data_IF_299913197205
#
_entry.id   IF_299913197205
#
_cell.length_a   1.000
_cell.length_b   1.000
_cell.length_c   1.000
_cell.angle_alpha   90.00
_cell.angle_beta   90.00
_cell.angle_gamma   90.00
#
_symmetry.space_group_name_H-M   'P 1'
#
loop_
_entity.id
_entity.type
_entity.pdbx_description
1 polymer ?
#
# COMPACT_ATOMS: atom_id res chain seq x y z
N UNK A 1 24.80 -9.30 36.35
CA UNK A 1 25.83 -8.21 36.05
C UNK A 1 25.40 -7.93 34.16
N UNK A 2 24.42 -7.69 34.11
CA UNK A 2 24.27 -7.21 32.81
C UNK A 2 24.75 -5.90 32.28
N UNK A 3 25.83 -5.86 31.32
CA UNK A 3 26.67 -4.70 30.55
C UNK A 3 25.68 -3.97 30.02
N UNK A 4 24.92 -2.81 30.58
CA UNK A 4 24.34 -1.24 29.76
C UNK A 4 25.38 -1.03 28.57
N UNK A 5 25.14 -1.19 27.61
CA UNK A 5 25.81 -1.06 26.05
C UNK A 5 25.76 0.27 26.34
N UNK A 6 26.76 0.99 26.01
CA UNK A 6 26.67 2.64 26.02
C UNK A 6 25.78 3.33 24.59
N UNK A 7 25.04 4.22 24.80
CA UNK A 7 24.39 4.90 23.56
C UNK A 7 25.16 4.97 22.44
N UNK A 8 24.66 4.46 21.20
CA UNK A 8 25.62 4.45 19.88
C UNK A 8 26.06 6.44 19.72
N UNK A 9 26.85 6.75 20.01
CA UNK A 9 27.25 8.24 19.35
C UNK A 9 26.39 8.47 17.66
N UNK A 10 25.68 9.04 17.42
CA UNK A 10 25.87 9.49 16.39
C UNK A 10 26.66 10.26 15.54
N UNK A 11 27.24 9.83 14.25
CA UNK A 11 27.78 11.05 13.61
C UNK A 11 27.53 12.07 13.63
N UNK A 12 28.31 13.17 13.41
CA UNK A 12 27.80 14.77 13.48
C UNK A 12 26.88 14.88 11.66
N UNK A 13 27.22 13.86 10.59
CA UNK A 13 26.49 13.82 9.82
C UNK A 13 24.99 13.51 9.65
N UNK A 14 24.26 12.54 10.44
CA UNK A 14 23.73 11.76 11.12
C UNK A 14 22.54 12.30 12.00
N UNK A 15 23.31 13.50 12.87
CA UNK A 15 22.61 15.03 13.11
C UNK A 15 22.47 15.87 12.38
N UNK A 16 23.39 16.25 11.43
CA UNK A 16 22.59 17.07 10.48
C UNK A 16 21.83 16.84 9.38
N UNK A 17 21.37 15.30 9.13
CA UNK A 17 20.38 15.20 8.51
C UNK A 17 18.89 14.85 9.53
N UNK A 18 19.06 14.65 10.74
CA UNK A 18 18.07 14.60 11.69
C UNK A 18 17.40 16.05 11.85
N UNK A 19 18.69 16.66 11.88
CA UNK A 19 18.16 18.44 12.20
C UNK A 19 17.46 19.19 10.54
N UNK A 20 18.20 18.62 9.79
CA UNK A 20 17.29 18.94 7.91
C UNK A 20 15.71 18.38 8.34
N UNK A 21 15.85 17.11 8.53
CA UNK A 21 14.49 16.67 8.58
C UNK A 21 13.43 17.32 9.30
N UNK A 22 13.76 17.46 10.50
CA UNK A 22 13.31 18.41 11.78
C UNK A 22 12.53 20.08 11.16
N UNK A 23 13.50 20.53 10.22
CA UNK A 23 13.26 21.86 9.53
C UNK A 23 12.57 21.70 8.52
N UNK A 24 12.35 20.25 7.80
CA UNK A 24 11.70 20.27 6.69
C UNK A 24 10.29 20.25 6.61
N UNK A 25 9.99 19.58 7.99
CA UNK A 25 8.75 19.62 8.60
C UNK A 25 7.83 20.78 8.88
N UNK A 26 8.50 21.64 8.54
CA UNK A 26 8.05 23.30 9.60
C UNK A 26 7.36 24.04 8.43
N UNK A 27 7.11 23.16 6.82
CA UNK A 27 6.33 24.79 6.16
C UNK A 27 5.54 23.58 5.04
N UNK A 28 4.29 23.20 5.41
CA UNK A 28 3.07 22.70 4.12
C UNK A 28 3.21 24.28 3.18
N UNK A 29 3.49 23.69 2.18
CA UNK A 29 3.09 24.50 0.78
C UNK A 29 1.78 24.45 0.84
N UNK A 30 1.37 25.97 0.69
CA UNK A 30 -0.59 25.76 0.37
C UNK A 30 -0.52 25.05 -1.18
N UNK A 31 -1.46 23.94 -1.01
CA UNK A 31 -1.40 22.59 -1.10
C UNK A 31 -2.98 23.19 -1.89
N UNK A 32 -2.82 23.85 -2.92
CA UNK A 32 -4.58 23.22 -3.88
C UNK A 32 -4.93 21.54 -3.76
N UNK A 33 -5.85 21.82 -3.01
CA UNK A 33 -6.33 20.19 -1.96
C UNK A 33 -6.44 19.45 -3.46
N UNK A 34 -6.00 19.01 -4.29
CA UNK A 34 -4.98 17.64 -4.69
C UNK A 34 -3.86 16.70 -4.04
N UNK A 35 -3.28 17.69 -3.41
CA UNK A 35 -1.61 17.04 -2.90
C UNK A 35 -1.66 16.48 -1.77
N UNK A 36 -2.76 16.21 -1.14
CA UNK A 36 -2.80 14.88 -0.21
C UNK A 36 -2.58 13.51 -0.69
N UNK A 37 -1.52 12.94 0.24
CA UNK A 37 -0.78 11.71 -0.28
C UNK A 37 -0.95 10.42 1.11
N UNK A 38 -1.34 9.64 0.84
CA UNK A 38 -1.90 8.91 2.02
C UNK A 38 -0.46 7.70 1.69
N UNK A 39 0.28 7.02 3.13
CA UNK A 39 1.20 6.43 2.70
C UNK A 39 0.68 5.09 3.13
N UNK A 40 1.05 3.88 1.72
CA UNK A 40 0.77 2.41 2.34
C UNK A 40 1.31 2.25 3.27
N UNK A 41 1.81 2.31 4.04
CA UNK A 41 2.96 2.24 5.37
C UNK A 41 3.80 1.06 4.87
N UNK A 42 4.60 1.65 3.84
CA UNK A 42 5.86 1.45 2.64
C UNK A 42 6.62 2.21 2.05
N UNK A 43 7.63 2.44 2.63
CA UNK A 43 8.55 3.62 2.30
C UNK A 43 8.82 3.16 0.60
N UNK A 44 9.28 2.30 0.45
CA UNK A 44 9.63 1.48 -0.92
C UNK A 44 8.05 1.22 -1.65
N UNK A 45 7.08 0.89 -1.88
CA UNK A 45 5.87 1.13 -1.94
C UNK A 45 5.47 2.19 -2.57
N UNK A 46 5.57 3.55 -1.63
CA UNK A 46 5.19 4.66 -1.48
C UNK A 46 6.18 5.49 -2.27
N UNK A 47 6.91 5.37 -2.47
CA UNK A 47 7.94 5.84 -3.73
C UNK A 47 7.83 5.34 -5.35
N UNK A 48 7.68 3.78 -4.97
CA UNK A 48 7.53 3.25 -6.50
C UNK A 48 5.78 3.91 -6.92
N UNK A 49 4.93 4.21 -5.96
CA UNK A 49 3.67 4.59 -6.78
C UNK A 49 4.13 6.21 -7.01
N UNK A 50 4.27 6.54 -6.54
CA UNK A 50 4.88 8.35 -7.20
C UNK A 50 5.98 9.11 -6.53
N UNK A 51 6.91 8.31 -5.61
CA UNK A 51 7.91 9.30 -5.27
C UNK A 51 8.69 10.19 -6.25
N UNK A 52 8.77 10.24 -7.37
CA UNK A 52 9.51 11.09 -8.46
C UNK A 52 8.31 12.32 -8.77
N UNK A 53 7.30 12.40 -7.89
CA UNK A 53 6.17 13.71 -7.77
C UNK A 53 5.57 14.16 -6.99
N UNK A 54 5.80 13.30 -5.99
CA UNK A 54 6.14 13.85 -4.04
C UNK A 54 7.41 12.83 -3.63
N UNK A 55 7.81 13.79 -3.11
CA UNK A 55 9.07 13.36 -1.89
C UNK A 55 9.10 12.10 -1.71
N UNK A 56 8.26 11.64 -0.78
CA UNK A 56 8.15 11.02 0.03
C UNK A 56 7.33 9.35 -0.57
N UNK A 57 6.91 10.12 -1.47
CA UNK A 57 5.71 8.92 -2.34
C UNK A 57 4.44 8.95 -1.65
N UNK A 58 3.91 7.74 -2.04
CA UNK A 58 2.28 7.44 -1.79
C UNK A 58 0.87 6.97 -2.76
N UNK A 59 -0.15 7.04 -2.09
CA UNK A 59 -1.61 7.56 -3.14
C UNK A 59 -1.71 8.45 -2.73
N UNK A 60 -2.40 9.67 -4.40
CA UNK A 60 -2.57 10.55 -4.02
C UNK A 60 -4.43 10.19 -3.57
N UNK A 61 -5.24 11.35 -3.51
CA UNK A 61 -6.16 11.36 -2.94
C UNK A 61 -7.32 11.88 -4.51
N UNK A 62 -8.35 11.66 -4.49
CA UNK A 62 -9.04 11.65 -5.59
C UNK A 62 -9.24 10.93 -6.52
N UNK A 63 -8.77 9.37 -6.25
CA UNK A 63 -8.57 8.87 -7.01
C UNK A 63 -8.75 6.87 -7.05
N UNK A 64 -9.39 6.19 -8.43
CA UNK A 64 -9.59 4.84 -7.68
C UNK A 64 -8.27 3.93 -7.52
N UNK A 65 -8.42 3.27 -7.31
CA UNK A 65 -7.26 2.23 -6.91
C UNK A 65 -7.34 1.05 -6.56
N UNK A 66 -7.13 0.21 -7.59
CA UNK A 66 -7.46 -1.60 -7.62
C UNK A 66 -5.85 -2.37 -7.12
N UNK A 67 -6.26 -3.29 -6.12
CA UNK A 67 -5.14 -4.32 -5.48
C UNK A 67 -5.39 -5.87 -5.66
N UNK A 68 -4.62 -5.96 -6.44
CA UNK A 68 -5.22 -7.36 -7.38
C UNK A 68 -4.42 -8.37 -7.32
N UNK A 69 -4.28 -9.38 -7.18
CA UNK A 69 -3.87 -10.73 -6.83
C UNK A 69 -3.84 -11.97 -6.27
N UNK A 70 -3.45 -12.98 -6.45
CA UNK A 70 -3.67 -13.84 -5.76
C UNK A 70 -4.15 -14.33 -4.19
N UNK A 71 -4.70 -15.67 -3.61
CA UNK A 71 -5.30 -15.48 -1.93
C UNK A 71 -3.69 -15.71 -1.42
N UNK A 72 -3.86 -15.01 0.15
CA UNK A 72 -2.94 -14.69 0.78
C UNK A 72 -1.36 -14.47 0.23
N UNK A 73 -1.90 -13.30 -0.66
CA UNK A 73 -1.10 -12.23 -1.03
C UNK A 73 -0.75 -11.05 -0.61
N UNK A 74 -1.21 -10.76 0.88
CA UNK A 74 -0.90 -9.53 1.43
C UNK A 74 -2.32 -8.67 1.24
N UNK A 75 -3.02 -8.93 -0.03
CA UNK A 75 -4.14 -7.40 -0.08
C UNK A 75 -5.00 -6.50 0.98
N UNK A 76 -5.01 -7.87 1.78
CA UNK A 76 -5.86 -7.14 2.77
C UNK A 76 -5.62 -6.21 4.04
N UNK A 77 -3.89 -7.06 3.97
CA UNK A 77 -3.05 -6.17 5.11
C UNK A 77 -2.82 -5.08 4.63
N UNK A 78 -2.60 -4.86 3.06
CA UNK A 78 -2.27 -3.67 2.86
C UNK A 78 -3.33 -2.64 2.92
N UNK A 79 -4.53 -3.14 2.53
CA UNK A 79 -5.83 -2.29 2.89
C UNK A 79 -5.73 -1.99 4.07
N UNK A 80 -5.88 -2.44 4.93
CA UNK A 80 -5.79 -2.18 6.37
C UNK A 80 -4.66 -1.41 6.97
N UNK A 81 -3.71 -1.29 6.65
CA UNK A 81 -2.61 -0.63 6.79
C UNK A 81 -2.54 0.44 5.80
N UNK A 82 -3.57 0.91 5.21
CA UNK A 82 -3.89 2.04 4.16
C UNK A 82 -4.95 3.20 4.86
N UNK A 83 -5.52 2.05 5.18
CA UNK A 83 -7.10 2.85 6.17
C UNK A 83 -6.52 3.15 7.41
N UNK A 84 -5.75 2.60 7.99
CA UNK A 84 -5.41 3.17 9.63
C UNK A 84 -3.80 4.48 9.43
N UNK A 85 -3.78 4.68 8.53
CA UNK A 85 -2.89 5.85 7.96
C UNK A 85 -3.74 7.29 7.26
N UNK A 86 -4.64 6.62 6.78
CA UNK A 86 -6.15 7.77 6.83
C UNK A 86 -6.19 8.23 7.97
N UNK A 87 -6.55 7.02 9.11
CA UNK A 87 -7.27 7.66 10.46
C UNK A 87 -6.18 8.20 11.16
N UNK A 88 -4.95 8.42 11.17
CA UNK A 88 -3.37 9.32 11.17
C UNK A 88 -3.43 10.34 11.25
N UNK A 89 -4.16 10.88 9.76
CA UNK A 89 -4.43 11.59 9.24
C UNK A 89 -5.80 12.66 9.54
N UNK A 90 -6.29 11.99 10.46
CA UNK A 90 -7.63 12.06 10.79
C UNK A 90 -9.20 12.37 9.90
N UNK A 91 -8.79 11.60 8.32
CA UNK A 91 -9.82 10.77 7.78
C UNK A 91 -10.65 10.53 8.03
N UNK A 92 -11.96 10.19 7.21
CA UNK A 92 -12.84 8.83 7.35
C UNK A 92 -12.71 7.51 6.84
N UNK A 93 -13.01 6.83 7.09
CA UNK A 93 -12.71 5.34 6.40
C UNK A 93 -14.29 4.82 6.66
N UNK A 94 -14.53 4.58 5.37
CA UNK A 94 -15.60 3.37 5.25
C UNK A 94 -15.44 2.09 4.80
N UNK A 95 -15.23 0.51 5.13
CA UNK A 95 -14.94 -0.04 4.47
C UNK A 95 -16.13 -1.27 4.50
N UNK A 96 -16.52 -1.67 3.07
CA UNK A 96 -17.11 -2.61 2.88
C UNK A 96 -16.62 -4.13 2.53
N UNK A 97 -17.25 -5.09 3.13
CA UNK A 97 -16.22 -6.26 3.85
C UNK A 97 -17.47 -7.24 3.08
N UNK A 98 -17.72 -7.52 1.70
CA UNK A 98 -18.55 -8.55 0.92
C UNK A 98 -18.33 -10.12 1.76
N UNK A 99 -17.69 -9.91 1.92
CA UNK A 99 -17.22 -12.06 2.69
C UNK A 99 -16.83 -11.83 3.96
N UNK A 100 -17.52 -10.73 4.77
CA UNK A 100 -17.76 -10.76 6.25
C UNK A 100 -16.23 -11.22 6.88
N UNK A 101 -15.45 -11.09 6.28
CA UNK A 101 -13.50 -11.71 7.10
C UNK A 101 -12.81 -10.89 7.59
N UNK A 102 -13.05 -9.75 7.78
CA UNK A 102 -12.17 -8.53 8.40
C UNK A 102 -12.33 -8.37 10.14
N UNK A 103 -11.63 -9.47 10.70
CA UNK A 103 -11.29 -9.43 11.83
C UNK A 103 -10.52 -8.56 12.56
N UNK A 104 -11.34 -8.24 13.70
CA UNK A 104 -11.33 -6.41 14.26
C UNK A 104 -10.13 -7.00 15.21
N UNK A 105 -9.54 -8.21 15.65
CA UNK A 105 -8.12 -8.29 16.19
C UNK A 105 -7.02 -7.92 15.44
N UNK A 106 -7.16 -8.66 13.81
CA UNK A 106 -6.57 -9.00 12.47
C UNK A 106 -6.30 -7.43 11.84
N UNK A 107 -7.19 -6.80 11.97
CA UNK A 107 -7.32 -5.13 11.42
C UNK A 107 -6.30 -4.22 12.43
N UNK A 108 -6.49 -4.48 13.88
CA UNK A 108 -5.49 -3.56 14.87
C UNK A 108 -3.95 -3.92 14.80
N UNK A 109 -3.41 -5.25 14.50
CA UNK A 109 -1.90 -5.66 14.24
C UNK A 109 -1.75 -5.14 12.86
N UNK A 110 -2.82 -4.27 11.93
CA UNK A 110 -2.26 -3.81 10.90
C UNK A 110 -2.47 -2.32 10.73
N UNK A 111 -2.56 -1.64 11.83
CA UNK A 111 -3.11 -0.09 12.02
C UNK A 111 -4.17 0.34 12.00
N UNK A 112 -5.29 -0.33 11.53
CA UNK A 112 -6.54 0.05 11.77
C UNK A 112 -7.22 -0.31 12.72
N UNK A 113 -7.81 1.31 13.28
CA UNK A 113 -8.94 0.90 14.29
C UNK A 113 -10.38 0.57 13.81
N UNK A 114 -10.80 -0.03 14.17
CA UNK A 114 -11.97 -1.18 13.88
C UNK A 114 -13.42 -0.11 14.27
N UNK A 115 -12.99 0.45 15.73
CA UNK A 115 -14.24 1.44 16.30
C UNK A 115 -13.88 2.83 15.60
N UNK A 116 -13.12 2.87 14.71
CA UNK A 116 -13.63 4.27 13.91
C UNK A 116 -13.58 4.21 12.81
N UNK A 117 -14.55 2.79 12.37
CA UNK A 117 -15.06 2.84 10.78
C UNK A 117 -16.51 2.48 10.96
N UNK A 118 -16.40 3.06 9.47
CA UNK A 118 -17.78 2.47 8.76
C UNK A 118 -17.70 1.07 8.29
N UNK A 119 -18.60 0.48 8.63
CA UNK A 119 -18.27 -0.81 8.61
C UNK A 119 -19.50 -1.63 7.56
N UNK A 120 -19.86 -1.97 6.81
CA UNK A 120 -20.81 -2.72 5.89
C UNK A 120 -20.47 -3.91 5.32
N UNK A 121 -21.37 -4.95 5.33
CA UNK A 121 -21.42 -5.73 4.14
C UNK A 121 -22.44 -5.89 3.37
N UNK A 122 -21.96 -5.35 2.26
CA UNK A 122 -23.00 -5.43 1.15
C UNK A 122 -22.84 -6.89 0.15
N UNK A 123 -23.94 -7.18 -0.19
CA UNK A 123 -24.18 -8.07 -1.51
C UNK A 123 -23.99 -7.59 -2.92
N UNK A 124 -24.25 -6.34 -3.20
CA UNK A 124 -24.31 -6.05 -4.49
C UNK A 124 -23.07 -4.65 -5.04
N UNK A 125 -22.66 -4.69 -5.99
CA UNK A 125 -21.82 -3.94 -6.48
C UNK A 125 -22.32 -2.53 -6.88
N UNK A 126 -23.76 -2.70 -6.97
CA UNK A 126 -24.15 -1.03 -6.55
C UNK A 126 -24.28 -0.39 -4.84
N UNK A 127 -24.64 -1.58 -4.13
CA UNK A 127 -24.33 -1.00 -2.59
C UNK A 127 -23.31 0.06 -2.47
N UNK A 128 -21.64 -1.24 -2.71
CA UNK A 128 -20.41 -0.32 -2.70
C UNK A 128 -20.39 0.93 -3.43
N UNK A 129 -20.83 1.52 -4.57
CA UNK A 129 -20.18 2.55 -5.44
C UNK A 129 -21.55 3.29 -5.21
N UNK A 130 -22.53 2.91 -4.50
CA UNK A 130 -24.00 4.02 -4.00
C UNK A 130 -23.07 4.75 -3.00
N UNK A 131 -22.49 3.74 -1.98
CA UNK A 131 -21.71 4.69 -0.52
C UNK A 131 -20.93 5.35 -1.29
N UNK A 132 -20.42 6.32 -2.17
CA UNK A 132 -19.54 7.01 -2.75
C UNK A 132 -20.29 8.09 -3.14
N UNK A 133 -21.83 7.85 -4.02
CA UNK A 133 -22.35 9.15 -3.72
C UNK A 133 -23.55 9.73 -2.39
N UNK A 134 -23.83 8.97 -1.72
CA UNK A 134 -24.37 9.06 -0.26
C UNK A 134 -23.86 9.39 1.15
N UNK A 135 -22.54 8.33 1.07
CA UNK A 135 -21.56 9.31 2.12
C UNK A 135 -20.90 10.19 2.05
N UNK A 136 -20.35 10.57 1.17
CA UNK A 136 -19.11 11.76 1.00
C UNK A 136 -19.90 12.83 0.95
N UNK A 137 -20.00 13.78 1.97
CA UNK A 137 -20.56 14.90 1.22
C UNK A 137 -19.51 15.63 0.08
N UNK A 138 -20.54 16.88 -0.40
CA UNK A 138 -19.66 17.93 -1.37
C UNK A 138 -18.35 18.59 -0.61
N UNK A 139 -17.17 18.45 -1.83
CA UNK A 139 -15.95 19.18 -1.13
C UNK A 139 -15.47 19.88 -0.44
N UNK A 140 -16.64 20.83 -0.42
CA UNK A 140 -16.83 22.42 0.55
C UNK A 140 -17.81 22.02 1.73
N UNK A 141 -18.33 20.85 1.77
CA UNK A 141 -19.17 20.29 3.37
C UNK A 141 -18.14 19.12 3.55
N UNK A 142 -16.79 18.89 3.57
CA UNK A 142 -16.10 18.26 3.74
C UNK A 142 -15.20 18.52 5.55
N UNK A 143 -15.58 17.97 6.49
CA UNK A 143 -15.16 18.18 7.69
C UNK A 143 -13.88 17.38 8.11
N UNK A 144 -13.27 16.86 7.26
CA UNK A 144 -12.28 16.02 7.61
C UNK A 144 -11.46 16.09 6.18
N UNK A 145 -9.76 16.16 6.42
CA UNK A 145 -8.93 15.81 5.58
C UNK A 145 -9.16 15.11 4.30
N UNK A 146 -9.58 13.79 4.31
CA UNK A 146 -10.34 12.80 3.32
C UNK A 146 -11.02 12.06 3.73
N UNK A 147 -12.07 11.80 3.15
CA UNK A 147 -13.10 10.42 2.78
C UNK A 147 -12.38 9.84 2.02
N UNK A 148 -12.93 8.47 3.20
CA UNK A 148 -12.38 6.86 1.79
C UNK A 148 -12.48 5.75 2.25
N UNK A 149 -13.25 4.94 0.93
CA UNK A 149 -13.50 3.28 1.08
C UNK A 149 -12.83 2.62 0.57
N UNK A 150 -12.89 1.54 1.45
CA UNK A 150 -12.28 0.23 0.79
C UNK A 150 -13.44 -0.60 0.33
N UNK A 151 -13.22 -1.54 -0.18
CA UNK A 151 -13.98 -2.82 -0.75
C UNK A 151 -12.60 -4.14 -0.50
N UNK A 152 -12.70 -4.86 -0.10
CA UNK A 152 -12.45 -6.21 -0.08
C UNK A 152 -13.56 -7.33 0.18
N UNK A 153 -13.85 -8.03 -0.62
CA UNK A 153 -12.80 -7.69 -2.24
C UNK A 153 -14.23 -7.65 -3.28
N UNK A 154 -13.97 -6.89 -4.25
CA UNK A 154 -15.16 -6.82 -5.21
C UNK A 154 -15.56 -8.29 -6.27
N UNK A 155 -14.22 -8.71 -6.06
CA UNK A 155 -14.96 -10.85 -5.93
C UNK A 155 -15.96 -11.10 -5.68
N UNK A 156 -16.20 -10.43 -4.55
CA UNK A 156 -17.25 -11.41 -3.86
C UNK A 156 -18.37 -10.53 -3.56
N UNK A 157 -18.72 -9.72 -4.69
CA UNK A 157 -19.79 -9.02 -4.92
C UNK A 157 -20.88 -9.64 -5.83
N UNK A 158 -22.39 -9.36 -5.97
CA UNK A 158 -23.60 -10.16 -6.65
C UNK A 158 -23.78 -8.94 -7.37
N UNK A 159 -24.68 -9.17 -8.83
CA UNK A 159 -24.99 -8.12 -9.39
C UNK A 159 -26.91 -8.11 -8.23
N UNK A 160 -27.72 -7.04 -8.50
CA UNK A 160 -28.84 -6.89 -8.25
C UNK A 160 -29.78 -8.82 -9.07
N UNK A 161 -29.15 -8.48 -10.04
CA UNK A 161 -29.92 -9.26 -11.59
C UNK A 161 -29.61 -10.62 -10.70
N UNK A 162 -28.34 -10.86 -10.51
CA UNK A 162 -27.74 -12.41 -9.92
C UNK A 162 -28.71 -12.55 -8.63
N UNK A 163 -29.11 -12.21 -7.60
CA UNK A 163 -29.86 -12.40 -6.73
C UNK A 163 -31.56 -11.95 -7.19
N UNK A 164 -32.20 -11.92 -8.25
CA UNK A 164 -33.01 -12.48 -8.86
C UNK A 164 -33.59 -13.37 -9.88
N UNK A 165 -32.43 -13.91 -10.79
CA UNK A 165 -33.16 -14.28 -11.65
C UNK A 165 -31.77 -15.94 -11.44
N UNK A 166 -31.10 -15.89 -10.53
CA UNK A 166 -30.20 -17.45 -10.94
C UNK A 166 -29.15 -17.36 -12.42
N UNK A 167 -28.04 -16.51 -12.56
CA UNK A 167 -26.96 -17.90 -13.55
C UNK A 167 -27.49 -17.77 -15.31
N UNK A 168 -27.07 -16.01 -15.44
CA UNK A 168 -26.28 -16.34 -16.85
C UNK A 168 -25.40 -14.91 -16.68
N UNK A 169 -23.97 -14.97 -16.01
CA UNK A 169 -23.09 -14.44 -14.95
C UNK A 169 -22.53 -13.46 -15.45
N UNK A 170 -21.67 -13.77 -16.26
CA UNK A 170 -20.36 -13.04 -17.01
C UNK A 170 -20.12 -11.68 -17.29
N UNK A 171 -20.99 -11.32 -18.10
CA UNK A 171 -21.33 -10.02 -19.26
C UNK A 171 -22.31 -8.98 -18.29
N UNK A 172 -23.25 -9.65 -17.62
CA UNK A 172 -24.13 -8.35 -16.81
C UNK A 172 -23.57 -8.02 -15.61
N UNK A 173 -22.36 -8.86 -14.83
CA UNK A 173 -21.67 -8.14 -13.71
C UNK A 173 -20.73 -7.43 -14.83
N UNK A 174 -20.35 -7.36 -15.29
CA UNK A 174 -18.97 -6.63 -16.25
C UNK A 174 -19.60 -5.32 -16.58
N UNK A 175 -21.23 -5.33 -16.92
CA UNK A 175 -21.86 -4.05 -17.49
C UNK A 175 -22.25 -3.17 -16.29
N UNK A 176 -22.82 -3.99 -15.07
CA UNK A 176 -23.13 -3.10 -13.72
C UNK A 176 -22.00 -2.23 -13.63
N UNK A 177 -20.51 -2.83 -13.09
CA UNK A 177 -19.69 -2.47 -12.35
C UNK A 177 -19.29 -1.53 -13.95
N UNK A 178 -19.44 -1.62 -15.10
CA UNK A 178 -18.92 -0.77 -15.74
C UNK A 178 -20.04 0.89 -16.00
N UNK A 179 -21.38 0.60 -15.56
CA UNK A 179 -22.14 1.74 -15.39
C UNK A 179 -22.10 2.16 -13.60
N UNK A 180 -21.61 1.34 -12.90
CA UNK A 180 -21.65 1.73 -11.76
C UNK A 180 -20.08 2.58 -11.93
N UNK A 181 -19.15 2.27 -12.41
CA UNK A 181 -17.74 2.86 -12.09
C UNK A 181 -17.90 4.08 -12.96
N UNK A 182 -18.85 4.27 -14.00
CA UNK A 182 -18.76 5.36 -15.18
C UNK A 182 -19.57 6.63 -14.20
N UNK A 183 -20.65 6.53 -13.07
CA UNK A 183 -21.41 7.48 -12.51
C UNK A 183 -20.57 7.87 -11.28
N UNK A 184 -19.31 6.84 -10.59
CA UNK A 184 -18.64 7.01 -9.65
C UNK A 184 -17.01 7.73 -9.48
N UNK A 185 -16.72 7.43 -10.58
CA UNK A 185 -15.64 7.56 -11.22
C UNK A 185 -15.18 9.35 -11.11
N UNK A 186 -16.17 10.08 -11.45
CA UNK A 186 -16.28 11.48 -11.89
C UNK A 186 -16.22 12.09 -10.53
N UNK A 187 -17.10 11.57 -9.58
CA UNK A 187 -17.38 12.14 -8.01
C UNK A 187 -16.28 11.70 -7.08
N UNK A 188 -15.54 10.58 -7.15
CA UNK A 188 -14.07 10.46 -6.47
C UNK A 188 -13.00 11.73 -6.63
N UNK A 189 -13.27 11.88 -8.02
CA UNK A 189 -12.38 12.88 -8.55
C UNK A 189 -12.67 14.66 -8.29
N UNK A 190 -13.64 14.60 -8.31
CA UNK A 190 -14.61 15.92 -8.26
C UNK A 190 -14.58 16.49 -6.68
N UNK A 191 -14.94 15.01 -5.75
CA UNK A 191 -14.69 14.97 -4.00
C UNK A 191 -13.63 15.33 -3.36
N UNK A 192 -12.72 15.02 -3.84
CA UNK A 192 -11.03 14.24 -3.71
C UNK A 192 -11.31 13.35 -2.79
N UNK A 193 -11.84 12.02 -3.09
CA UNK A 193 -11.91 10.93 -2.40
C UNK A 193 -11.00 9.96 -3.07
N UNK A 194 -10.42 9.39 -1.52
CA UNK A 194 -9.23 7.73 -1.99
C UNK A 194 -10.71 6.69 -2.11
N UNK A 195 -10.86 5.91 -3.28
CA UNK A 195 -11.40 4.36 -3.26
C UNK A 195 -10.26 3.63 -3.64
N UNK A 196 -10.07 2.49 -2.52
CA UNK A 196 -9.48 1.56 -2.92
C UNK A 196 -10.03 -0.13 -2.79
N UNK A 197 -10.06 -0.56 -3.67
CA UNK A 197 -10.70 -1.73 -3.83
C UNK A 197 -9.58 -3.22 -4.12
N UNK A 198 -10.04 -3.56 -2.97
CA UNK A 198 -9.03 -5.06 -3.47
C UNK A 198 -9.61 -6.31 -4.72
N UNK A 199 -8.96 -7.29 -5.65
CA UNK A 199 -9.83 -8.41 -6.35
C UNK A 199 -9.01 -9.29 -6.53
N UNK A 200 -9.55 -10.57 -6.59
CA UNK A 200 -9.07 -11.33 -7.11
C UNK A 200 -8.52 -12.33 -8.30
N UNK A 201 -7.41 -12.63 -8.78
CA UNK A 201 -6.80 -12.93 -10.20
C UNK A 201 -7.96 -14.53 -10.67
N UNK A 202 -8.09 -14.68 -11.48
CA UNK A 202 -8.36 -15.79 -11.92
C UNK A 202 -7.96 -16.50 -13.39
N UNK A 203 -7.65 -17.78 -13.56
CA UNK A 203 -7.40 -18.19 -14.79
C UNK A 203 -7.79 -17.61 -15.87
N UNK A 204 -7.73 -17.34 -16.87
CA UNK A 204 -7.99 -17.13 -18.15
C UNK A 204 -7.87 -18.43 -19.27
N UNK A 205 -8.70 -19.20 -18.93
CA UNK A 205 -8.54 -20.43 -20.05
C UNK A 205 -8.35 -20.27 -21.33
N UNK A 206 -9.22 -19.22 -21.58
CA UNK A 206 -9.39 -18.83 -23.18
C UNK A 206 -8.24 -18.09 -23.71
N UNK A 207 -6.85 -17.82 -22.58
CA UNK A 207 -5.62 -17.02 -23.56
C UNK A 207 -4.83 -17.99 -24.04
N UNK A 208 -4.57 -17.15 -25.61
CA UNK A 208 -3.99 -17.73 -26.58
C UNK A 208 -2.26 -17.32 -25.86
N UNK A 209 -1.42 -18.04 -26.67
CA UNK A 209 0.00 -18.19 -26.49
C UNK A 209 0.53 -17.07 -25.84
N UNK A 210 0.38 -16.03 -26.57
CA UNK A 210 0.64 -14.88 -25.83
C UNK A 210 -0.73 -13.54 -25.38
N UNK A 211 -1.65 -14.23 -24.88
CA UNK A 211 -2.79 -13.76 -24.26
C UNK A 211 -2.25 -13.25 -22.88
N UNK A 212 -3.06 -12.77 -22.02
CA UNK A 212 -2.59 -12.46 -20.61
C UNK A 212 -3.46 -13.75 -19.91
N UNK A 213 -2.94 -14.35 -19.06
CA UNK A 213 -3.40 -15.84 -18.79
C UNK A 213 -4.28 -15.94 -17.14
N UNK A 214 -4.30 -14.15 -17.18
CA UNK A 214 -5.27 -14.02 -15.50
C UNK A 214 -6.43 -13.04 -15.87
N UNK A 215 -6.97 -13.35 -14.86
CA UNK A 215 -8.14 -12.08 -15.59
C UNK A 215 -9.10 -11.55 -14.14
N UNK A 216 -9.04 -10.32 -14.11
CA UNK A 216 -9.84 -9.82 -12.55
C UNK A 216 -11.34 -10.12 -12.52
N UNK A 217 -12.15 -10.78 -11.63
CA UNK A 217 -13.42 -10.54 -11.67
C UNK A 217 -14.13 -8.93 -11.87
N UNK A 218 -15.12 -8.51 -12.52
CA UNK A 218 -15.41 -7.71 -12.85
C UNK A 218 -15.25 -6.75 -14.57
N UNK A 219 -14.93 -7.80 -14.90
CA UNK A 219 -14.05 -7.63 -16.52
C UNK A 219 -13.13 -6.44 -16.37
N UNK A 220 -12.81 -5.29 -17.90
CA UNK A 220 -11.61 -4.71 -17.84
C UNK A 220 -12.49 -3.45 -17.30
N UNK A 221 -13.67 -3.43 -16.95
CA UNK A 221 -14.25 -1.88 -16.50
C UNK A 221 -13.18 -1.22 -14.87
N UNK A 222 -13.28 -2.22 -14.39
CA UNK A 222 -12.30 -1.92 -13.37
C UNK A 222 -11.01 -1.41 -13.46
N UNK A 223 -10.37 -2.11 -14.66
CA UNK A 223 -8.95 -1.95 -14.91
C UNK A 223 -8.84 -0.36 -15.85
N UNK A 224 -9.93 -0.50 -16.69
CA UNK A 224 -9.98 1.04 -17.32
C UNK A 224 -9.75 2.16 -16.14
N UNK A 225 -11.24 1.84 -15.04
CA UNK A 225 -11.65 3.29 -14.34
C UNK A 225 -10.56 3.38 -13.53
N UNK A 226 -9.78 2.29 -13.35
CA UNK A 226 -8.58 2.79 -12.11
C UNK A 226 -7.28 3.48 -12.51
N UNK A 227 -7.22 4.74 -11.62
CA UNK A 227 -6.19 5.43 -11.70
C UNK A 227 -4.94 5.02 -11.36
N UNK A 228 -4.61 3.20 -10.44
CA UNK A 228 -3.98 3.10 -10.29
C UNK A 228 -4.11 1.51 -10.08
N UNK A 229 -3.65 0.40 -10.21
CA UNK A 229 -3.28 -0.54 -10.50
C UNK A 229 -2.22 -1.46 -9.63
N UNK A 230 -2.33 -2.19 -8.49
CA UNK A 230 -1.00 -2.92 -8.08
C UNK A 230 -1.17 -4.25 -8.12
N UNK A 231 -0.50 -4.36 -8.29
CA UNK A 231 -0.52 -6.34 -8.32
C UNK A 231 0.61 -7.16 -7.35
N UNK A 232 0.01 -7.49 -6.78
CA UNK A 232 0.78 -8.35 -5.52
C UNK A 232 0.98 -9.75 -5.98
N UNK A 233 2.15 -10.42 -5.36
CA UNK A 233 2.76 -11.60 -6.03
C UNK A 233 3.06 -12.09 -4.61
N UNK A 234 2.95 -13.38 -4.26
CA UNK A 234 3.58 -14.07 -3.17
C UNK A 234 4.99 -14.52 -3.81
N UNK A 235 6.15 -13.88 -3.89
CA UNK A 235 7.41 -13.99 -3.72
C UNK A 235 8.33 -15.46 -2.85
N UNK A 236 7.76 -15.18 -1.40
CA UNK A 236 8.52 -16.24 -0.68
C UNK A 236 7.67 -16.60 0.81
N UNK A 237 7.64 -17.61 1.80
CA UNK A 237 7.33 -17.16 3.07
C UNK A 237 8.57 -17.62 3.86
N UNK A 238 8.72 -16.44 4.92
CA UNK A 238 9.18 -16.17 5.82
C UNK A 238 9.27 -17.22 6.89
N UNK A 239 10.22 -17.99 7.21
CA UNK A 239 10.78 -18.88 8.02
C UNK A 239 11.60 -18.68 9.20
N UNK A 240 10.90 -18.85 10.94
CA UNK A 240 11.99 -18.41 11.44
C UNK A 240 12.12 -19.97 12.39
N UNK A 241 13.42 -20.51 12.90
CA UNK A 241 13.52 -21.72 13.65
C UNK A 241 13.93 -21.04 15.27
N UNK A 242 13.36 -21.52 16.13
CA UNK A 242 13.39 -21.44 17.16
C UNK A 242 13.68 -23.25 18.07
N UNK A 243 14.49 -23.08 18.95
CA UNK A 243 14.66 -24.34 19.91
C UNK A 243 13.72 -24.17 21.30
N UNK A 244 12.94 -24.88 21.14
CA UNK A 244 12.15 -25.18 22.24
C UNK A 244 12.33 -26.80 23.29
N UNK A 245 12.86 -26.84 24.37
CA UNK A 245 12.81 -27.73 25.06
C UNK A 245 13.90 -28.76 24.66
N UNK A 246 14.86 -28.50 24.19
CA UNK A 246 16.32 -28.88 23.37
C UNK A 246 16.11 -29.48 21.51
N UNK A 247 14.57 -29.19 21.42
CA UNK A 247 14.08 -29.27 19.72
C UNK A 247 14.12 -28.13 18.97
N UNK A 248 14.40 -28.42 17.59
CA UNK A 248 14.57 -27.15 16.79
C UNK A 248 12.74 -27.13 16.12
N UNK A 249 12.17 -26.17 16.43
CA UNK A 249 11.16 -25.81 15.41
C UNK A 249 11.46 -25.12 14.84
N UNK A 250 10.68 -25.02 13.29
CA UNK A 250 10.67 -24.20 12.18
C UNK A 250 8.86 -24.17 12.16
N UNK A 251 8.72 -22.68 12.01
CA UNK A 251 7.20 -21.64 12.20
C UNK A 251 7.90 -21.12 10.64
N UNK A 252 6.53 -20.84 9.79
CA UNK A 252 6.49 -19.48 8.87
C UNK A 252 5.67 -18.07 10.00
N UNK A 253 6.49 -17.23 9.32
CA UNK A 253 6.07 -16.40 10.33
C UNK A 253 5.66 -14.88 9.49
N UNK A 254 5.52 -15.43 8.15
CA UNK A 254 5.50 -14.39 7.61
C UNK A 254 5.47 -14.48 5.96
N UNK A 255 5.14 -13.82 4.99
CA UNK A 255 5.48 -13.55 3.56
C UNK A 255 6.58 -12.21 3.22
N UNK A 256 6.44 -12.65 2.13
CA UNK A 256 7.41 -11.85 1.19
C UNK A 256 6.95 -11.28 -0.18
N UNK A 257 6.64 -10.31 -0.26
CA UNK A 257 4.93 -9.89 -1.41
C UNK A 257 6.19 -8.92 -2.10
N UNK A 258 5.81 -9.24 -3.37
CA UNK A 258 6.03 -8.06 -4.40
C UNK A 258 4.87 -7.46 -5.12
N UNK A 259 4.99 -5.78 -5.01
CA UNK A 259 3.84 -5.38 -5.56
C UNK A 259 4.56 -4.67 -6.54
N UNK A 260 4.05 -4.69 -7.78
CA UNK A 260 4.42 -4.34 -8.95
C UNK A 260 3.12 -3.32 -9.48
N UNK A 261 3.60 -1.78 -9.62
CA UNK A 261 2.27 -1.04 -10.25
C UNK A 261 2.34 -0.98 -11.67
N UNK A 262 1.09 -1.77 -11.90
CA UNK A 262 0.80 -2.56 -12.83
C UNK A 262 0.20 -1.75 -14.22
N UNK A 263 -0.49 -0.42 -13.65
CA UNK A 263 -0.86 0.99 -14.37
C UNK A 263 -0.88 2.11 -13.46
N UNK A 264 -0.72 2.89 -13.86
CA UNK A 264 -0.32 4.24 -13.64
C UNK A 264 -0.84 5.31 -14.29
N UNK A 265 -1.70 6.06 -13.19
CA UNK A 265 -1.81 7.38 -14.24
C UNK A 265 -1.38 8.39 -13.28
N UNK A 266 -0.82 8.38 -12.26
CA UNK A 266 -0.10 9.03 -11.20
C UNK A 266 1.59 9.40 -11.43
N UNK A 267 2.05 7.77 -11.69
CA UNK A 267 3.50 8.62 -12.11
C UNK A 267 3.92 7.44 -12.78
N UNK A 268 5.14 7.38 -13.12
CA UNK A 268 5.75 6.07 -13.98
C UNK A 268 5.68 4.58 -13.72
N UNK A 269 4.77 4.00 -14.61
CA UNK A 269 4.33 2.65 -14.48
C UNK A 269 5.74 1.69 -14.29
N UNK A 270 5.67 0.41 -13.86
CA UNK A 270 6.30 -0.93 -13.78
C UNK A 270 7.56 -0.28 -12.80
N UNK A 271 7.72 0.24 -12.18
CA UNK A 271 7.73 0.15 -10.59
C UNK A 271 7.46 -1.31 -9.95
N UNK A 272 8.44 -2.03 -9.27
CA UNK A 272 8.20 -2.39 -8.12
C UNK A 272 8.63 -2.46 -6.58
N UNK A 273 7.89 -2.57 -5.84
CA UNK A 273 8.42 -2.94 -4.23
C UNK A 273 8.32 -4.57 -3.31
N UNK A 274 9.24 -4.49 -2.92
CA UNK A 274 9.05 -5.90 -1.97
C UNK A 274 8.59 -5.21 -0.42
N UNK A 275 7.28 -5.85 -0.66
CA UNK A 275 6.55 -5.89 0.73
C UNK A 275 7.34 -7.53 1.41
N UNK A 276 7.70 -6.84 3.15
CA UNK A 276 7.67 -8.04 3.93
C UNK A 276 6.45 -7.62 5.01
N UNK A 277 5.84 -8.81 5.20
CA UNK A 277 4.17 -9.18 6.07
C UNK A 277 4.92 -10.15 7.35
N UNK A 278 5.04 -9.61 8.25
CA UNK A 278 5.16 -10.29 9.83
C UNK A 278 3.57 -10.69 10.02
N UNK A 279 3.19 -11.85 10.52
CA UNK A 279 1.91 -12.33 10.90
C UNK A 279 1.42 -11.88 12.52
N UNK A 280 2.00 -11.04 13.39
CA UNK A 280 2.17 -10.54 14.34
C UNK A 280 2.51 -9.29 14.71
N UNK A 281 2.78 -8.36 14.09
CA UNK A 281 3.58 -7.26 13.47
C UNK A 281 2.79 -6.47 12.18
N UNK A 282 2.77 -6.97 11.39
CA UNK A 282 2.50 -6.19 9.94
C UNK A 282 3.20 -5.67 8.83
N UNK A 283 3.50 -4.66 8.34
CA UNK A 283 4.59 -4.47 6.94
C UNK A 283 5.49 -3.84 8.11
N UNK A 284 6.65 -4.54 7.83
CA UNK A 284 8.10 -4.64 8.45
C UNK A 284 9.00 -3.71 7.15
N UNK A 285 8.33 -2.24 6.91
CA UNK A 285 9.24 -1.29 6.59
C UNK A 285 10.48 -1.13 6.92
N UNK A 286 11.21 -1.11 7.78
CA UNK A 286 12.78 -1.35 8.44
C UNK A 286 13.22 -2.14 7.81
N UNK A 287 12.75 -3.93 8.04
CA UNK A 287 13.48 -4.60 6.82
C UNK A 287 13.49 -4.56 5.50
N UNK A 288 12.39 -3.94 4.91
CA UNK A 288 12.54 -3.74 3.77
C UNK A 288 13.33 -2.63 2.92
N UNK A 289 13.28 -1.56 4.29
CA UNK A 289 14.50 -0.35 3.72
C UNK A 289 16.08 -1.06 3.89
N UNK A 290 16.35 -1.44 5.16
CA UNK A 290 17.35 -1.86 5.37
C UNK A 290 18.01 -3.10 3.97
N UNK A 291 16.96 -3.99 3.56
CA UNK A 291 17.53 -4.70 2.56
C UNK A 291 17.30 -3.80 1.19
N UNK A 292 17.17 -3.02 1.11
CA UNK A 292 16.95 -2.00 -0.30
C UNK A 292 18.38 -1.11 -0.18
N UNK A 293 19.02 -0.68 0.80
CA UNK A 293 20.27 -0.08 1.15
C UNK A 293 21.21 -1.22 0.51
N UNK A 294 21.58 -2.72 1.10
CA UNK A 294 22.60 -3.13 1.63
C UNK A 294 22.84 -3.48 -0.30
N UNK A 295 21.43 -3.93 -0.75
CA UNK A 295 21.27 -4.55 -2.14
C UNK A 295 21.96 -3.60 -3.32
N UNK A 296 21.04 -2.00 -3.12
CA UNK A 296 21.70 -0.95 -3.73
C UNK A 296 23.43 -0.62 -3.40
N UNK A 297 23.60 -0.34 -2.46
CA UNK A 297 24.99 0.03 -2.32
C UNK A 297 25.51 -1.20 -2.37
N UNK A 298 25.54 -2.44 -2.67
CA UNK A 298 26.04 -3.59 -2.63
C UNK A 298 27.09 -3.65 -1.10
N UNK A 299 26.83 -3.47 0.11
CA UNK A 299 27.76 -3.68 1.14
C UNK A 299 27.41 -5.12 1.85
N UNK A 300 28.53 -5.35 2.78
CA UNK A 300 28.56 -6.74 3.28
C UNK A 300 27.77 -6.48 4.26
N UNK A 301 27.47 -5.84 4.65
CA UNK A 301 26.68 -5.17 6.61
C UNK A 301 26.00 -4.56 6.31
N UNK A 302 24.60 -4.17 6.85
CA UNK A 302 23.59 -2.94 6.82
C UNK A 302 24.15 -1.93 7.42
N UNK A 303 23.53 -0.84 6.88
CA UNK A 303 24.22 0.61 7.36
C UNK A 303 23.01 1.64 7.01
N UNK A 304 23.39 2.43 7.28
CA UNK A 304 22.86 4.24 7.08
C UNK A 304 23.82 4.95 7.40
N UNK A 305 24.36 5.26 6.27
CA UNK A 305 25.48 6.13 5.72
C UNK A 305 26.42 5.69 6.12
N UNK A 306 27.05 6.45 7.16
CA UNK A 306 28.09 5.47 7.65
C UNK A 306 28.75 4.78 8.57
N UNK A 307 26.78 4.81 9.53
CA UNK A 307 26.48 3.84 10.68
C UNK A 307 26.50 2.40 10.02
N UNK A 308 27.10 1.48 10.97
CA UNK A 308 27.14 -0.22 10.68
C UNK A 308 26.28 -0.05 11.44
N UNK A 309 25.24 -0.75 11.22
CA UNK A 309 24.36 -1.51 12.06
C UNK A 309 24.46 -2.78 12.37
N UNK A 310 25.40 -3.59 11.83
CA UNK A 310 25.80 -5.01 11.80
C UNK A 310 25.55 -5.82 10.62
N UNK A 311 25.81 -7.34 10.61
CA UNK A 311 25.92 -8.26 9.31
C UNK A 311 24.27 -8.87 9.38
N UNK A 312 23.57 -8.93 10.63
CA UNK A 312 22.68 -9.82 10.61
C UNK A 312 21.66 -8.91 10.27
N UNK A 313 20.26 -8.97 9.56
CA UNK A 313 19.16 -8.20 9.39
C UNK A 313 18.27 -8.14 10.62
N UNK A 314 18.67 -8.79 11.62
CA UNK A 314 17.82 -8.80 13.27
C UNK A 314 18.60 -8.19 13.99
N UNK A 315 19.69 -7.99 14.00
CA UNK A 315 20.64 -7.03 14.71
C UNK A 315 20.48 -5.77 14.41
N UNK A 316 20.82 -5.34 12.92
CA UNK A 316 20.15 -4.12 12.20
C UNK A 316 18.73 -3.45 12.75
N UNK A 317 17.72 -4.48 12.64
CA UNK A 317 16.50 -4.44 13.13
C UNK A 317 16.30 -3.54 14.36
N UNK A 318 17.16 -4.39 15.38
CA UNK A 318 17.30 -3.94 16.79
C UNK A 318 17.69 -2.43 17.04
N UNK A 319 18.75 -3.03 16.20
CA UNK A 319 19.68 -1.15 16.10
C UNK A 319 18.66 -0.04 15.49
N UNK A 320 18.10 -0.41 14.71
CA UNK A 320 17.11 1.05 14.48
C UNK A 320 16.23 1.32 15.51
N UNK A 321 15.60 0.31 15.73
CA UNK A 321 14.52 0.80 16.81
C UNK A 321 15.37 0.97 18.29
N UNK A 322 16.07 0.64 18.76
CA UNK A 322 17.06 1.16 19.85
C UNK A 322 17.18 2.17 19.94
N UNK A 323 17.76 2.68 18.63
CA UNK A 323 18.26 4.06 18.79
C UNK A 323 17.93 5.26 17.64
N UNK A 324 16.07 4.57 17.58
CA UNK A 324 14.92 5.82 17.07
C UNK A 324 15.42 6.08 15.72
N UNK A 325 16.12 4.98 14.55
CA UNK A 325 16.44 5.49 13.78
C UNK A 325 15.57 5.38 12.53
N UNK A 326 14.41 4.99 12.61
CA UNK A 326 13.40 4.78 11.36
C UNK A 326 12.96 6.06 10.72
N UNK A 327 13.18 6.86 10.91
CA UNK A 327 12.66 8.52 9.97
C UNK A 327 14.08 8.41 9.25
N UNK A 328 15.66 8.28 9.93
CA UNK A 328 16.85 8.41 9.48
C UNK A 328 16.73 7.63 8.22
N UNK A 329 16.66 6.18 8.51
CA UNK A 329 16.69 4.90 7.52
C UNK A 329 15.73 5.21 6.39
N UNK A 330 14.32 5.86 6.59
CA UNK A 330 13.51 6.65 5.54
C UNK A 330 14.47 7.60 4.93
N UNK A 331 14.97 8.35 5.60
CA UNK A 331 15.65 9.64 4.32
C UNK A 331 16.14 9.29 3.51
N UNK A 332 17.65 8.09 4.06
CA UNK A 332 18.51 7.60 3.38
C UNK A 332 17.94 6.72 2.11
N UNK A 333 16.85 5.94 2.12
CA UNK A 333 16.38 5.16 1.16
C UNK A 333 15.55 6.38 0.13
N UNK A 334 14.40 7.40 0.49
CA UNK A 334 14.06 8.14 -0.32
C UNK A 334 15.36 8.97 -1.08
N UNK A 335 16.13 9.39 -0.59
CA UNK A 335 17.72 10.01 -1.24
C UNK A 335 18.16 9.16 -2.31
N UNK A 336 18.77 8.26 -2.04
CA UNK A 336 19.11 7.07 -2.44
C UNK A 336 18.00 6.69 -3.91
N UNK A 337 16.78 6.36 -3.90
CA UNK A 337 15.68 5.87 -4.96
C UNK A 337 15.76 7.11 -5.44
N UNK A 338 15.66 8.05 -5.34
CA UNK A 338 15.03 9.50 -5.90
C UNK A 338 16.59 10.24 -6.69
N UNK A 339 18.19 9.70 -6.57
CA UNK A 339 19.41 9.96 -7.09
C UNK A 339 19.57 8.58 -8.37
N UNK A 340 18.43 7.41 -7.98
CA UNK A 340 18.70 6.30 -8.94
C UNK A 340 17.28 7.14 -9.85
N UNK A 341 16.27 7.68 -9.70
CA UNK A 341 15.39 8.04 -11.10
C UNK A 341 15.96 9.03 -11.36
N UNK A 342 16.71 9.99 -11.03
CA UNK A 342 17.36 11.02 -11.50
C UNK A 342 18.26 10.91 -12.73
N UNK A 343 18.68 9.38 -12.43
CA UNK A 343 19.77 9.09 -13.59
C UNK A 343 18.83 8.11 -14.85
N UNK A 344 17.93 8.07 -14.66
CA UNK A 344 16.95 7.19 -15.23
C UNK A 344 15.87 8.55 -16.01
N UNK A 345 16.43 9.65 -15.49
CA UNK A 345 15.28 10.77 -16.46
C UNK A 345 15.64 10.95 -17.54
N UNK A 346 14.78 10.92 -18.87
CA UNK A 346 15.20 11.82 -19.94
C UNK A 346 15.67 12.79 -19.90
N UNK A 347 17.30 13.29 -20.95
CA UNK A 347 17.34 14.36 -20.86
C UNK A 347 16.84 15.67 -22.06
N UNK A 348 16.38 14.65 -22.78
CA UNK A 348 16.14 15.56 -24.11
C UNK A 348 15.27 16.20 -23.87
N UNK A 349 15.13 17.67 -24.45
CA UNK A 349 13.85 18.63 -24.61
C UNK A 349 12.27 18.06 -25.28
N UNK A 350 11.65 18.15 -24.24
CA UNK A 350 10.41 17.83 -24.90
C UNK A 350 10.07 18.61 -26.14
N UNK A 351 9.25 17.54 -26.97
CA UNK A 351 9.09 17.73 -28.79
C UNK A 351 8.05 18.65 -28.49
N UNK A 352 7.52 19.93 -27.42
CA UNK A 352 6.75 20.90 -27.72
C UNK A 352 7.09 22.26 -27.53
#
# INVERSE_FOLDING_TARGET
>A
MQRTKSPVKLSSQVKKKQRRSELQNSSPGQYDGTDLVISTGSTLLDLAISGGRFREGGIPAGILVEIFGPSGSGKTVLLCQIAGNVQKLGGRVMFHDPEARLNRQFSRMFGLVPEDIEYTIPDTVTEVFSSVRNWIPDKDEQDVPIYTIFADSLAALSTEMEIGEGDKMGMRRAKEFSEELRKTCRIITQRNVLMVCSNQIRQNLNAGPYGQKWKTPGGEAIGFYSSLRLRCSLVQKLKESRVVRGQKHERIIGIKTKVDIFKSSVWKPYREADLYILFDYGIDDIRANLRFLKTVLKTSVYRIGDLSLGKSIDEAIQAVETDHLEQVLKDEVITIWNEIEEKFTDQRKPRI
#
